data_IF_023940705167
#
_entry.id   IF_023940705167
#
_cell.length_a   1.000
_cell.length_b   1.000
_cell.length_c   1.000
_cell.angle_alpha   90.00
_cell.angle_beta   90.00
_cell.angle_gamma   90.00
#
_symmetry.space_group_name_H-M   'P 1'
#
loop_
_entity.id
_entity.type
_entity.pdbx_description
1 polymer ?
#
# COMPACT_ATOMS: atom_id res chain seq x y z
N UNK A 1 1.61 -15.84 -0.06
CA UNK A 1 2.12 -15.02 0.36
C UNK A 1 3.74 -15.17 -0.41
N UNK A 2 4.22 -16.03 -0.72
CA UNK A 2 4.85 -15.81 -1.89
C UNK A 2 4.97 -15.51 -3.35
N UNK A 3 3.84 -15.55 -3.86
CA UNK A 3 3.31 -14.90 -5.11
C UNK A 3 2.44 -13.47 -4.96
N UNK A 4 2.83 -13.58 -4.21
CA UNK A 4 2.10 -12.05 -3.85
C UNK A 4 3.49 -11.61 -3.75
N UNK A 5 4.30 -11.68 -2.73
CA UNK A 5 5.71 -10.74 -2.56
C UNK A 5 6.51 -10.97 -4.09
N UNK A 6 6.46 -11.80 -4.92
CA UNK A 6 6.62 -12.26 -6.33
C UNK A 6 6.08 -11.27 -7.34
N UNK A 7 5.15 -11.03 -7.32
CA UNK A 7 4.12 -9.82 -7.59
C UNK A 7 4.91 -8.22 -6.89
N UNK A 8 4.99 -7.99 -6.16
CA UNK A 8 5.74 -6.87 -5.59
C UNK A 8 7.32 -6.89 -6.35
N UNK A 9 7.43 -7.72 -6.01
CA UNK A 9 9.22 -7.42 -6.93
C UNK A 9 9.18 -7.12 -7.78
N UNK A 10 8.30 -7.98 -8.78
CA UNK A 10 8.54 -7.71 -10.72
C UNK A 10 7.87 -6.35 -10.71
N UNK A 11 7.09 -5.49 -9.87
CA UNK A 11 6.16 -4.37 -10.40
C UNK A 11 7.50 -2.98 -9.51
N UNK A 12 8.00 -3.32 -8.34
CA UNK A 12 9.70 -2.52 -8.32
C UNK A 12 10.62 -2.16 -9.33
N UNK A 13 10.70 -3.57 -9.35
CA UNK A 13 11.99 -4.62 -10.67
C UNK A 13 11.58 -3.32 -11.88
N UNK A 14 10.47 -2.70 -12.22
CA UNK A 14 9.91 -2.39 -13.53
C UNK A 14 9.79 -0.72 -13.22
N UNK A 15 10.51 0.04 -12.01
CA UNK A 15 10.51 1.00 -11.38
C UNK A 15 12.10 1.46 -11.38
N UNK A 16 12.20 3.01 -10.78
CA UNK A 16 13.25 3.46 -10.58
C UNK A 16 13.64 3.44 -9.24
N UNK A 17 12.77 2.97 -8.15
CA UNK A 17 12.84 3.04 -6.93
C UNK A 17 12.30 1.73 -6.04
N UNK A 18 12.29 1.38 -4.88
CA UNK A 18 12.13 -0.03 -3.95
C UNK A 18 11.45 0.85 -2.98
N UNK A 19 10.65 -0.25 -2.36
CA UNK A 19 9.28 -0.07 -1.50
C UNK A 19 9.96 0.58 -0.49
N UNK A 20 10.99 1.25 -0.21
CA UNK A 20 11.52 2.05 1.09
C UNK A 20 11.06 3.48 1.04
N UNK A 21 10.97 3.71 -0.80
CA UNK A 21 10.05 4.89 -1.35
C UNK A 21 8.58 4.83 -1.47
N UNK A 22 7.99 4.19 -0.85
CA UNK A 22 6.45 3.97 -0.93
C UNK A 22 5.63 4.13 0.74
N UNK A 23 4.84 5.68 0.71
CA UNK A 23 4.68 5.54 1.84
C UNK A 23 3.15 5.48 2.02
N UNK A 24 2.17 4.91 0.62
CA UNK A 24 1.11 4.84 1.08
C UNK A 24 0.77 3.55 0.23
N UNK A 25 0.58 2.02 0.77
CA UNK A 25 -0.12 1.22 0.02
C UNK A 25 -1.74 0.71 -0.06
N UNK A 26 -2.33 0.45 -0.75
CA UNK A 26 -3.39 0.06 -0.56
C UNK A 26 -3.68 -1.18 -1.33
N UNK A 27 -3.69 -1.87 0.20
CA UNK A 27 -3.91 -3.69 0.29
C UNK A 27 -5.36 -4.08 -0.82
N UNK A 28 -4.90 -5.38 -0.87
CA UNK A 28 -6.05 -6.31 -1.00
C UNK A 28 -7.22 -6.12 -0.19
N UNK A 29 -6.75 -6.33 1.33
CA UNK A 29 -7.18 -6.12 2.31
C UNK A 29 -8.54 -6.89 2.44
N UNK A 30 -9.39 -7.78 2.31
CA UNK A 30 -10.38 -8.37 2.03
C UNK A 30 -11.18 -8.30 3.79
N UNK A 31 -10.27 -8.15 4.88
CA UNK A 31 -11.26 -8.36 5.99
C UNK A 31 -11.45 -9.94 6.41
N UNK A 32 -10.50 -10.87 5.70
CA UNK A 32 -10.28 -12.49 5.70
C UNK A 32 -8.83 -12.84 6.49
N UNK A 33 -9.19 -13.28 7.97
CA UNK A 33 -8.02 -13.51 8.55
C UNK A 33 -7.14 -14.45 8.26
N UNK A 34 -7.29 -15.38 7.13
CA UNK A 34 -6.21 -16.15 6.70
C UNK A 34 -5.75 -15.05 5.29
N UNK A 35 -6.48 -14.39 4.56
CA UNK A 35 -5.81 -13.74 3.39
C UNK A 35 -5.30 -12.50 4.11
N UNK A 36 -5.76 -11.69 4.43
CA UNK A 36 -4.84 -10.45 5.61
C UNK A 36 -3.52 -10.59 5.88
N UNK A 37 -3.37 -12.26 6.78
CA UNK A 37 -2.48 -12.93 7.44
C UNK A 37 -1.05 -12.74 6.13
N UNK A 38 -2.09 -13.49 4.95
CA UNK A 38 -1.12 -13.85 3.58
C UNK A 38 -0.92 -12.75 3.10
N UNK A 39 -1.79 -12.05 3.15
CA UNK A 39 -1.15 -10.83 2.24
C UNK A 39 -0.11 -10.11 3.12
N UNK A 40 -0.68 -9.77 4.25
CA UNK A 40 0.65 -8.71 5.37
C UNK A 40 2.08 -9.77 5.27
N UNK A 41 2.23 -10.79 5.06
CA UNK A 41 3.69 -11.63 4.96
C UNK A 41 4.16 -10.92 4.10
N UNK A 42 3.46 -11.45 2.43
CA UNK A 42 4.03 -11.12 1.59
C UNK A 42 4.57 -9.50 1.18
N UNK A 43 4.10 -8.50 1.59
CA UNK A 43 4.08 -7.26 1.85
C UNK A 43 5.17 -6.63 2.85
N UNK A 44 5.39 -7.51 3.89
CA UNK A 44 5.87 -7.61 4.85
C UNK A 44 7.85 -7.87 4.15
N UNK A 45 7.73 -9.25 3.62
CA UNK A 45 8.33 -10.39 2.58
C UNK A 45 9.74 -8.86 2.04
N UNK A 46 9.02 -8.32 0.82
CA UNK A 46 9.10 -7.60 -0.25
C UNK A 46 9.41 -6.15 0.21
N UNK A 47 9.08 -5.95 1.62
CA UNK A 47 9.61 -4.39 2.11
C UNK A 47 10.57 -4.41 2.96
N UNK A 48 10.89 -5.49 3.58
CA UNK A 48 11.91 -5.96 4.23
C UNK A 48 13.25 -6.16 3.42
N UNK A 49 13.25 -6.59 2.41
CA UNK A 49 14.11 -6.75 1.13
C UNK A 49 14.58 -5.26 1.19
N UNK A 50 14.13 -4.54 0.72
CA UNK A 50 14.77 -2.64 0.21
C UNK A 50 15.65 -2.44 1.68
N UNK A 51 15.94 -2.86 2.68
CA UNK A 51 17.02 -2.61 3.30
C UNK A 51 16.92 -1.86 4.43
N UNK A 52 15.46 -0.70 3.91
CA UNK A 52 14.76 0.45 5.07
C UNK A 52 14.28 -0.33 6.80
N UNK A 53 15.32 0.47 7.74
CA UNK A 53 15.22 -0.10 9.02
C UNK A 53 13.99 0.76 9.57
N UNK A 54 14.45 2.00 9.16
CA UNK A 54 12.91 2.90 9.73
C UNK A 54 11.67 1.45 10.27
N UNK A 55 11.30 1.82 11.29
CA UNK A 55 9.80 1.40 11.76
C UNK A 55 8.92 2.14 11.21
N UNK A 56 7.56 1.37 10.50
CA UNK A 56 6.17 2.59 10.69
C UNK A 56 6.36 3.53 9.86
N UNK A 57 6.70 3.78 8.35
CA UNK A 57 6.99 4.45 7.35
C UNK A 57 6.13 4.80 6.43
N UNK A 58 5.43 3.72 6.41
CA UNK A 58 4.38 3.04 5.22
C UNK A 58 2.96 3.16 5.52
N UNK A 59 1.82 3.57 5.04
CA UNK A 59 0.98 3.63 5.70
C UNK A 59 -0.24 2.88 5.09
N UNK A 60 -0.84 1.64 5.53
CA UNK A 60 -1.36 0.44 4.97
C UNK A 60 -3.00 0.83 5.44
N UNK A 61 -4.00 0.89 4.48
CA UNK A 61 -5.74 0.61 4.25
C UNK A 61 -5.47 -0.22 3.05
N UNK A 62 -7.15 -0.13 2.92
CA UNK A 62 -8.05 -0.67 1.89
C UNK A 62 -9.26 -0.36 1.73
N UNK A 63 -9.48 0.37 0.47
CA UNK A 63 -11.23 0.84 0.18
C UNK A 63 -12.28 -0.11 0.71
N UNK A 64 -11.90 -1.13 0.09
CA UNK A 64 -12.75 -2.39 0.77
C UNK A 64 -13.73 -2.46 2.03
N UNK A 65 -12.82 -1.17 3.23
CA UNK A 65 -13.73 -0.93 4.71
C UNK A 65 -14.84 -0.18 3.83
N UNK A 66 -14.14 0.56 2.91
CA UNK A 66 -15.43 1.47 2.82
C UNK A 66 -16.80 1.28 2.07
N UNK A 67 -16.51 0.32 0.88
CA UNK A 67 -16.97 0.01 -0.11
C UNK A 67 -17.45 -1.25 -0.67
N UNK A 68 -16.85 -2.18 0.63
CA UNK A 68 -16.88 -3.37 0.69
C UNK A 68 -16.02 -4.09 -0.90
N UNK A 69 -16.10 -5.24 -1.14
CA UNK A 69 -15.37 -5.89 -2.05
C UNK A 69 -16.01 -5.83 -3.03
N UNK A 70 -15.61 -4.82 -4.15
CA UNK A 70 -16.24 -4.57 -5.49
C UNK A 70 -15.81 -5.74 -6.87
N UNK A 71 -15.48 -6.99 -6.07
CA UNK A 71 -15.00 -8.13 -7.14
C UNK A 71 -14.06 -7.71 -8.38
N UNK A 72 -14.53 -7.88 -9.19
CA UNK A 72 -13.46 -7.68 -10.69
C UNK A 72 -13.42 -5.89 -10.92
N UNK A 73 -14.17 -5.35 -10.03
CA UNK A 73 -13.55 -4.03 -9.74
C UNK A 73 -12.85 -3.15 -8.89
N UNK A 74 -12.32 -3.97 -8.08
CA UNK A 74 -11.61 -3.97 -6.63
C UNK A 74 -10.56 -3.52 -7.04
N UNK A 75 -9.74 -4.10 -8.14
CA UNK A 75 -8.40 -3.14 -8.21
C UNK A 75 -8.19 -1.90 -9.00
N UNK A 76 -9.58 -1.42 -9.55
CA UNK A 76 -9.69 0.18 -10.00
C UNK A 76 -10.27 0.65 -9.25
N UNK A 77 -11.14 0.08 -7.92
CA UNK A 77 -11.55 0.92 -7.36
C UNK A 77 -10.73 1.59 -6.01
N UNK A 78 -8.88 0.53 -5.40
CA UNK A 78 -8.34 0.56 -4.86
C UNK A 78 -7.33 1.62 -5.72
N UNK A 79 -7.14 1.45 -7.02
CA UNK A 79 -6.12 2.30 -8.02
C UNK A 79 -6.74 3.78 -7.81
N UNK A 80 -8.08 3.81 -8.07
CA UNK A 80 -9.00 5.00 -8.18
C UNK A 80 -8.21 6.07 -6.71
N UNK A 81 -8.85 5.32 -5.00
CA UNK A 81 -7.83 6.14 -4.37
C UNK A 81 -6.88 6.07 -4.21
N UNK A 82 -5.83 5.80 -4.66
CA UNK A 82 -4.46 5.94 -4.54
C UNK A 82 -4.42 7.21 -5.72
N UNK A 83 -4.42 7.08 -6.42
CA UNK A 83 -4.44 8.39 -7.37
C UNK A 83 -4.79 9.31 -6.70
N UNK A 84 -6.30 9.31 -6.47
CA UNK A 84 -6.95 10.67 -5.39
C UNK A 84 -5.77 10.94 -4.21
N UNK A 85 -5.53 10.12 -3.57
CA UNK A 85 -4.57 10.00 -2.26
C UNK A 85 -3.30 10.68 -3.17
N UNK A 86 -2.80 10.77 -4.07
CA UNK A 86 -1.43 11.68 -4.70
C UNK A 86 -2.31 12.75 -4.96
N UNK A 87 -3.31 12.95 -5.75
CA UNK A 87 -3.88 14.15 -6.24
C UNK A 87 -4.25 15.27 -5.50
N UNK A 88 -4.77 14.62 -4.27
CA UNK A 88 -5.25 15.64 -3.08
C UNK A 88 -4.01 15.46 -2.50
N UNK A 89 -2.72 14.83 -2.03
CA UNK A 89 -1.69 15.12 -0.70
C UNK A 89 -2.16 14.81 0.29
N UNK A 90 -2.93 13.39 0.74
CA UNK A 90 -3.79 13.03 1.85
C UNK A 90 -3.71 11.65 1.57
N UNK A 91 -3.33 10.99 3.19
CA UNK A 91 -3.22 9.93 3.79
C UNK A 91 -4.67 9.77 3.99
N UNK A 92 -5.35 8.65 3.08
CA UNK A 92 -6.94 8.40 3.45
C UNK A 92 -6.96 7.46 4.69
N UNK A 93 -8.11 7.50 5.16
CA UNK A 93 -8.51 6.58 6.46
C UNK A 93 -8.63 5.39 5.82
N UNK A 94 -8.55 3.89 6.78
CA UNK A 94 -8.84 2.97 6.46
C UNK A 94 -9.97 2.76 7.85
N UNK A 95 -11.32 2.26 7.47
CA UNK A 95 -12.20 2.56 8.47
C UNK A 95 -12.65 0.52 9.00
N UNK A 96 -13.42 0.82 10.12
CA UNK A 96 -14.04 -0.51 10.48
C UNK A 96 -12.33 -1.38 11.11
N UNK A 97 -11.64 -0.54 11.89
CA UNK A 97 -10.48 -1.11 12.07
C UNK A 97 -10.65 -0.85 13.55
N UNK A 98 -10.94 -1.08 14.97
CA UNK A 98 -10.84 -0.98 16.33
C UNK A 98 -9.16 -1.08 17.08
N UNK A 99 -8.86 -2.32 17.08
CA UNK A 99 -7.63 -3.31 17.14
C UNK A 99 -7.23 -3.20 15.93
N UNK A 100 -5.43 -3.36 15.29
CA UNK A 100 -5.27 -3.99 14.25
C UNK A 100 -5.13 -5.48 14.34
N UNK A 101 -5.29 -6.39 13.54
CA UNK A 101 -4.79 -8.20 14.38
C UNK A 101 -3.65 -8.28 14.86
N UNK A 102 -3.59 -9.12 16.36
CA UNK A 102 -2.14 -9.09 16.69
C UNK A 102 -1.26 -10.02 16.07
N UNK A 103 -1.73 -10.73 15.37
CA UNK A 103 -1.05 -11.98 15.11
C UNK A 103 -0.02 -11.59 13.80
N UNK A 104 -0.72 -10.37 13.12
CA UNK A 104 -0.11 -9.34 12.22
C UNK A 104 1.46 -8.46 12.36
N UNK A 105 1.73 -8.51 13.84
CA UNK A 105 2.82 -7.78 14.57
C UNK A 105 2.30 -6.26 13.82
N UNK A 106 1.78 -5.91 13.15
CA UNK A 106 1.76 -4.72 12.44
C UNK A 106 2.82 -3.43 12.80
N UNK A 107 2.39 -3.27 14.34
CA UNK A 107 3.57 -2.25 15.15
C UNK A 107 5.19 -2.82 15.23
N UNK A 108 5.36 -3.75 14.32
CA UNK A 108 7.17 -3.92 14.32
C UNK A 108 7.53 -4.31 12.55
N UNK A 109 6.67 -3.90 11.92
CA UNK A 109 6.95 -3.73 10.38
C UNK A 109 7.13 -2.35 9.90
N UNK A 110 7.29 -1.85 8.48
CA UNK A 110 7.40 -1.33 7.99
C UNK A 110 5.45 0.03 7.99
N UNK A 111 4.98 -1.32 7.97
CA UNK A 111 3.74 -0.31 8.29
C UNK A 111 2.94 -0.10 9.39
N UNK A 112 1.59 1.01 9.57
CA UNK A 112 1.41 1.77 10.37
C UNK A 112 -0.33 2.04 9.72
N UNK A 113 -1.18 1.24 10.44
CA UNK A 113 -2.69 1.71 9.76
C UNK A 113 -3.07 3.22 10.45
N UNK A 114 -3.59 3.88 9.04
CA UNK A 114 -4.57 5.45 9.77
C UNK A 114 -5.96 5.36 9.42
N UNK A 115 -6.02 5.50 10.70
CA UNK A 115 -7.73 5.17 10.86
C UNK A 115 -8.54 6.65 10.63
N UNK A 116 -7.99 7.68 10.37
CA UNK A 116 -8.15 8.93 10.40
C UNK A 116 -7.66 9.63 8.79
N UNK A 117 -8.16 10.52 8.14
CA UNK A 117 -8.07 11.47 6.91
C UNK A 117 -6.45 12.15 7.81
N UNK A 118 -5.08 11.96 6.96
CA UNK A 118 -3.74 12.97 7.43
C UNK A 118 -3.50 13.73 5.81
N UNK A 119 -3.36 15.30 6.02
CA UNK A 119 -2.06 15.30 5.05
C UNK A 119 -0.95 14.69 4.89
N UNK A 120 -0.64 14.17 3.56
CA UNK A 120 0.37 13.47 2.94
C UNK A 120 1.61 14.63 2.71
N UNK A 121 2.50 14.63 3.78
CA UNK A 121 3.57 15.91 4.25
C UNK A 121 4.57 15.19 3.08
N UNK A 122 5.14 15.66 2.56
CA UNK A 122 6.13 15.33 1.85
C UNK A 122 7.66 15.75 2.21
N UNK A 123 8.77 14.69 2.48
CA UNK A 123 10.00 14.78 3.12
C UNK A 123 11.14 15.75 2.38
N UNK A 124 10.65 15.64 1.49
CA UNK A 124 11.47 16.53 0.32
C UNK A 124 12.57 15.35 -0.71
N UNK A 125 12.96 14.28 -0.46
CA UNK A 125 13.75 13.30 -0.93
C UNK A 125 13.20 13.05 -2.55
N UNK A 126 11.94 12.17 -2.48
CA UNK A 126 11.18 11.90 -3.44
C UNK A 126 10.02 12.68 -3.36
N UNK A 127 9.07 12.03 -4.85
CA UNK A 127 8.28 12.25 -4.72
C UNK A 127 7.15 11.31 -4.44
N UNK A 128 5.95 11.97 -3.80
CA UNK A 128 5.07 11.06 -3.07
C UNK A 128 4.65 9.63 -3.85
N UNK A 129 4.67 8.48 -3.40
CA UNK A 129 4.50 6.81 -4.02
C UNK A 129 3.89 6.12 -3.05
N UNK A 130 2.29 5.29 -3.83
CA UNK A 130 1.86 4.80 -3.24
C UNK A 130 2.08 3.07 -4.30
N UNK A 131 1.60 2.60 -3.73
CA UNK A 131 1.00 1.12 -3.99
C UNK A 131 -0.14 0.52 -4.17
N UNK A 132 -0.70 -0.33 -5.26
CA UNK A 132 -1.78 -1.01 -5.19
C UNK A 132 -1.75 -2.14 -5.44
N UNK A 133 -2.69 -3.35 -3.98
CA UNK A 133 -2.12 -4.94 -4.42
C UNK A 133 -3.79 -5.21 -4.67
N UNK A 134 -4.12 -6.30 -5.54
CA UNK A 134 -5.26 -6.84 -5.82
C UNK A 134 -5.13 -8.22 -6.54
N UNK A 135 -5.31 -9.20 -5.71
CA UNK A 135 -5.22 -10.48 -5.53
C UNK A 135 -6.54 -11.49 -6.03
N UNK A 136 -6.57 -12.32 -6.68
CA UNK A 136 -7.63 -12.95 -7.39
C UNK A 136 -7.87 -14.29 -6.93
N UNK A 137 -9.24 -15.11 -6.51
CA UNK A 137 -8.99 -16.21 -5.56
C UNK A 137 -8.28 -17.27 -6.27
N UNK A 138 -7.88 -17.36 -7.76
CA UNK A 138 -7.88 -18.42 -8.69
C UNK A 138 -5.70 -18.11 -8.58
N UNK A 139 -5.60 -17.29 -7.62
CA UNK A 139 -4.26 -17.17 -7.22
C UNK A 139 -2.93 -16.21 -8.41
N UNK A 140 -4.00 -16.05 -9.31
CA UNK A 140 -3.36 -13.97 -9.92
C UNK A 140 -3.24 -13.37 -8.72
N UNK A 141 -1.89 -13.05 -9.01
CA UNK A 141 -1.68 -11.57 -8.11
C UNK A 141 -1.48 -10.66 -9.09
N UNK A 142 -1.55 -9.17 -8.98
CA UNK A 142 -1.26 -8.06 -9.77
C UNK A 142 -0.85 -6.85 -8.57
N UNK A 143 -0.04 -6.09 -8.46
CA UNK A 143 0.66 -5.38 -8.19
C UNK A 143 1.24 -3.98 -9.03
N UNK A 144 0.58 -2.93 -8.47
CA UNK A 144 0.89 -1.50 -9.22
C UNK A 144 2.07 -0.60 -7.98
N UNK A 145 2.80 -0.31 -8.65
CA UNK A 145 3.67 0.69 -8.23
C UNK A 145 3.63 2.17 -8.75
N UNK A 146 3.18 3.25 -8.24
CA UNK A 146 3.10 4.71 -8.85
C UNK A 146 3.68 5.80 -8.05
N UNK A 147 3.97 7.06 -8.50
CA UNK A 147 4.40 8.02 -8.20
C UNK A 147 3.77 9.44 -8.57
N UNK A 148 3.62 10.42 -7.81
CA UNK A 148 3.23 11.75 -8.01
C UNK A 148 4.22 12.07 -9.26
N UNK A 149 2.82 12.80 -10.01
CA UNK A 149 3.42 13.87 -11.27
C UNK A 149 4.07 14.46 -10.42
N UNK A 150 5.05 15.50 -10.59
CA UNK A 150 6.14 16.50 -10.10
C UNK A 150 6.26 17.05 -11.49
N UNK A 151 5.56 18.46 -12.20
CA UNK A 151 6.24 19.00 -13.01
C UNK A 151 7.57 19.79 -12.95
N UNK A 152 8.10 19.50 -14.38
CA UNK A 152 9.78 20.27 -14.28
C UNK A 152 9.82 21.53 -13.47
N UNK A 153 8.66 21.82 -13.67
CA UNK A 153 8.92 23.52 -13.09
C UNK A 153 8.92 23.89 -11.20
N UNK A 154 8.22 22.93 -10.67
CA UNK A 154 7.51 23.03 -9.86
C UNK A 154 8.80 23.16 -8.35
N UNK A 155 10.07 23.74 -9.08
CA UNK A 155 11.15 24.19 -7.83
C UNK A 155 12.03 25.37 -8.41
N UNK A 156 11.09 26.23 -8.88
CA UNK A 156 12.05 27.68 -8.86
C UNK A 156 10.63 28.23 -8.01
#
# INVERSE_FOLDING_TARGET
PEGQANALRRAYEHTGYGPEQVELVEAHGTGTKAGDAAEFKGLATAFAESGREDPQWCTLGSVKSQIGHAKAAAGAAGLFKAVMALHHKVLPPTIKVERPNPALEIERSPFHLSTQARPWVRDSQHPRRASVSSFGFGGSNFHIAMSEYVPENAGA
#
